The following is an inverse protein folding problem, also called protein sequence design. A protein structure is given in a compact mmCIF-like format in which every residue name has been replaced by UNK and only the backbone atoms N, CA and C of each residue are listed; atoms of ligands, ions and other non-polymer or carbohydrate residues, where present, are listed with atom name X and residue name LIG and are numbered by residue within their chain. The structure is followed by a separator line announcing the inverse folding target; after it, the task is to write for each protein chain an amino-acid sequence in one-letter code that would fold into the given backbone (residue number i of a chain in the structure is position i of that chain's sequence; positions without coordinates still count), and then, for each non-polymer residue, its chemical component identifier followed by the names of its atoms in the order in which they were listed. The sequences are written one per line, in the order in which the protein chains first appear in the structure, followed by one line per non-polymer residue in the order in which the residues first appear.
data_IF_934879454974
#
_entry.id   IF_934879454974
#
_cell.length_a   1.000
_cell.length_b   1.000
_cell.length_c   1.000
_cell.angle_alpha   90.00
_cell.angle_beta   90.00
_cell.angle_gamma   90.00
#
_symmetry.space_group_name_H-M   'P 1'
#
loop_
_entity.id
_entity.type
_entity.pdbx_description
1 polymer ?
#
# COMPACT_ATOMS: atom_id res chain seq x y z
N UNK A 1 28.86 -0.15 -2.27
CA UNK A 1 29.61 -1.46 -1.91
C UNK A 1 29.08 -2.32 -0.80
N UNK A 2 28.97 -3.21 -1.10
CA UNK A 2 27.87 -4.15 0.06
C UNK A 2 28.99 -4.67 0.67
N UNK A 3 29.51 -5.10 1.94
CA UNK A 3 30.06 -5.73 2.12
C UNK A 3 29.41 -7.54 2.85
N UNK A 4 30.07 -7.96 3.00
CA UNK A 4 29.48 -9.70 2.44
C UNK A 4 29.05 -10.14 3.46
N UNK A 5 29.18 -9.43 4.84
CA UNK A 5 28.85 -9.98 6.43
C UNK A 5 27.08 -9.38 7.25
N UNK A 6 26.27 -9.71 6.84
CA UNK A 6 25.00 -9.26 7.26
C UNK A 6 24.99 -9.57 8.46
N UNK A 7 24.84 -8.43 9.41
CA UNK A 7 24.46 -8.48 10.40
C UNK A 7 23.10 -7.59 10.79
N UNK A 8 21.91 -8.26 10.89
CA UNK A 8 20.65 -7.37 10.32
C UNK A 8 19.94 -7.39 12.08
N UNK A 9 20.75 -7.28 12.90
CA UNK A 9 20.63 -7.17 14.13
C UNK A 9 20.81 -5.70 15.05
N UNK A 10 19.69 -5.45 15.46
CA UNK A 10 19.98 -4.07 15.84
C UNK A 10 20.64 -3.95 17.24
N UNK A 11 21.91 -2.54 17.09
CA UNK A 11 23.19 -2.67 18.16
C UNK A 11 22.39 -2.20 19.22
N UNK A 12 22.92 -2.48 20.52
CA UNK A 12 21.94 -2.01 21.83
C UNK A 12 22.93 -0.39 21.84
N UNK A 13 23.60 0.67 20.79
CA UNK A 13 23.66 1.66 21.03
C UNK A 13 22.60 2.55 20.12
N UNK A 14 21.60 1.62 19.59
CA UNK A 14 20.25 2.86 19.22
C UNK A 14 20.55 3.50 18.02
N UNK A 15 22.23 2.47 16.97
CA UNK A 15 21.78 2.04 15.41
C UNK A 15 21.39 1.36 14.75
N UNK A 16 20.13 1.40 14.13
CA UNK A 16 18.80 0.44 14.04
C UNK A 16 19.60 -0.66 12.51
N UNK A 17 20.80 0.36 11.63
CA UNK A 17 21.45 -0.47 10.62
C UNK A 17 22.25 -0.30 9.93
N UNK A 18 23.30 -0.67 10.12
CA UNK A 18 24.93 -0.55 9.15
C UNK A 18 25.19 -1.22 7.95
N UNK A 19 24.41 -1.96 7.54
CA UNK A 19 23.78 -1.94 6.35
C UNK A 19 21.72 -2.16 5.99
N UNK A 20 21.13 -1.41 4.79
CA UNK A 20 19.91 -2.01 4.41
C UNK A 20 19.81 -2.74 3.11
N UNK A 21 19.56 -3.71 3.32
CA UNK A 21 19.04 -4.61 2.17
C UNK A 21 18.28 -3.60 1.24
N UNK A 22 18.84 -3.66 -0.61
CA UNK A 22 18.18 -2.62 -1.41
C UNK A 22 16.79 -3.49 -1.44
N UNK A 23 15.78 -2.59 -1.31
CA UNK A 23 14.69 -2.97 -1.08
C UNK A 23 13.37 -2.72 0.40
N UNK A 24 12.58 -2.49 -0.48
CA UNK A 24 11.57 -2.00 1.26
C UNK A 24 11.43 -3.45 2.03
N UNK A 25 11.45 -3.31 3.40
CA UNK A 25 11.13 -5.10 3.86
C UNK A 25 9.64 -5.21 4.17
N UNK A 26 8.98 -4.36 3.21
CA UNK A 26 7.48 -5.38 2.60
C UNK A 26 7.11 -5.89 1.75
N UNK A 27 8.70 -6.72 1.06
CA UNK A 27 8.46 -7.45 0.04
C UNK A 27 7.66 -8.68 0.23
N UNK A 28 6.58 -9.00 -0.51
CA UNK A 28 5.79 -9.87 -0.40
C UNK A 28 4.02 -9.68 0.58
N UNK A 29 3.90 -8.53 0.48
CA UNK A 29 2.50 -7.70 1.10
C UNK A 29 1.14 -7.10 -0.61
N UNK A 30 1.57 -8.47 -1.10
CA UNK A 30 0.60 -8.48 -2.70
C UNK A 30 1.13 -7.37 -3.54
N UNK A 31 0.62 -7.09 -4.12
CA UNK A 31 0.91 -6.05 -5.47
C UNK A 31 0.63 -4.84 -4.91
N UNK A 32 1.29 -4.05 -5.01
CA UNK A 32 1.38 -2.66 -4.09
C UNK A 32 -0.44 -2.08 -4.69
N UNK A 33 -1.38 -1.42 -3.70
CA UNK A 33 -2.52 -1.34 -3.88
C UNK A 33 -3.35 -2.27 -4.41
N UNK A 34 -3.02 -3.45 -3.79
CA UNK A 34 -4.49 -4.75 -3.97
C UNK A 34 -5.56 -4.33 -3.04
N UNK A 35 -5.40 -3.80 -2.04
CA UNK A 35 -6.84 -3.57 -1.26
C UNK A 35 -6.67 -1.68 -1.45
N UNK A 36 -7.78 -1.09 -1.27
CA UNK A 36 -7.78 0.17 -1.35
C UNK A 36 -8.65 0.93 -0.36
N UNK A 37 -8.36 1.83 0.80
CA UNK A 37 -9.75 2.18 1.91
C UNK A 37 -11.13 3.31 1.19
N UNK A 38 -12.19 2.73 0.90
CA UNK A 38 -13.08 3.25 0.49
C UNK A 38 -13.49 4.73 1.73
N UNK A 39 -13.25 5.58 0.33
CA UNK A 39 -13.66 7.06 1.62
C UNK A 39 -15.02 7.59 2.07
N UNK A 40 -15.79 6.54 1.79
CA UNK A 40 -17.29 6.29 2.20
C UNK A 40 -17.51 5.70 3.26
N UNK A 41 -17.29 4.60 3.39
CA UNK A 41 -17.38 3.55 4.13
C UNK A 41 -16.32 3.14 5.39
N UNK A 42 -14.81 4.05 4.61
CA UNK A 42 -14.08 3.76 5.23
C UNK A 42 -12.78 2.16 5.17
N UNK A 43 -13.97 1.05 4.87
CA UNK A 43 -13.42 -0.23 4.64
C UNK A 43 -12.45 -0.66 4.03
N UNK A 44 -11.52 -1.00 4.01
CA UNK A 44 -10.50 -1.73 2.98
C UNK A 44 -10.92 -2.89 2.29
N UNK A 45 -11.32 -2.32 0.54
CA UNK A 45 -11.87 -3.33 -0.26
C UNK A 45 -10.79 -3.71 -1.21
N UNK A 46 -10.84 -4.67 -1.95
CA UNK A 46 -10.07 -5.34 -3.20
C UNK A 46 -10.26 -4.05 -4.36
N UNK A 47 -9.12 -3.31 -5.26
CA UNK A 47 -9.11 -2.71 -5.94
C UNK A 47 -10.30 -2.81 -6.91
N UNK A 48 -10.51 -4.29 -7.00
CA UNK A 48 -11.16 -5.03 -8.17
C UNK A 48 -13.16 -4.86 -7.75
N UNK A 49 -13.51 -4.39 -6.65
CA UNK A 49 -14.69 -3.82 -5.90
C UNK A 49 -15.07 -3.16 -5.86
N UNK A 50 -14.09 -1.76 -6.73
CA UNK A 50 -14.34 -0.55 -6.74
C UNK A 50 -14.20 0.36 -7.79
N UNK A 51 -13.73 1.56 -7.46
CA UNK A 51 -13.61 2.65 -8.72
C UNK A 51 -12.87 4.08 -8.29
N UNK A 52 -11.87 4.59 -8.88
CA UNK A 52 -11.64 6.03 -8.62
C UNK A 52 -12.49 7.10 -9.10
N UNK A 53 -12.51 7.68 -8.28
CA UNK A 53 -13.50 8.96 -8.90
C UNK A 53 -12.83 10.34 -8.13
N UNK A 54 -13.01 11.01 -9.31
CA UNK A 54 -12.69 12.44 -8.13
C UNK A 54 -13.61 12.83 -6.85
N UNK A 55 -12.96 13.29 -5.93
CA UNK A 55 -13.08 13.84 -4.72
C UNK A 55 -12.67 14.87 -4.18
N UNK A 56 -12.85 16.03 -3.47
CA UNK A 56 -12.57 17.05 -3.06
C UNK A 56 -11.03 17.50 -3.69
N UNK A 57 -11.18 17.48 -5.32
CA UNK A 57 -9.98 17.83 -6.11
C UNK A 57 -8.71 16.47 -6.71
N UNK A 58 -9.08 15.71 -5.58
CA UNK A 58 -8.21 14.27 -5.46
C UNK A 58 -8.90 13.23 -6.58
N UNK A 59 -8.17 12.44 -6.82
CA UNK A 59 -8.96 11.17 -7.42
C UNK A 59 -8.94 9.95 -5.95
N UNK A 60 -9.78 9.75 -5.47
CA UNK A 60 -10.14 9.02 -4.14
C UNK A 60 -11.00 7.80 -4.74
N UNK A 61 -10.92 6.56 -3.62
CA UNK A 61 -11.15 5.13 -4.04
C UNK A 61 -12.76 5.13 -3.63
N UNK A 62 -13.74 4.43 -4.55
CA UNK A 62 -15.13 4.38 -3.89
C UNK A 62 -15.30 2.30 -3.81
N UNK A 63 -15.91 1.66 -2.94
CA UNK A 63 -15.74 0.96 -3.50
C UNK A 63 -17.61 0.92 -4.13
N UNK A 64 -17.73 -0.32 -4.83
CA UNK A 64 -19.12 -0.53 -5.47
C UNK A 64 -20.55 -0.42 -4.57
N UNK A 65 -20.59 -1.43 -3.38
CA UNK A 65 -21.32 -1.03 -2.08
C UNK A 65 -21.65 0.29 -2.24
N UNK A 66 -20.43 1.45 -2.09
CA UNK A 66 -20.92 2.77 -1.59
C UNK A 66 -21.77 3.85 -2.95
N UNK A 67 -20.78 3.05 -3.94
CA UNK A 67 -21.03 4.40 -5.18
C UNK A 67 -20.97 2.72 -6.88
N UNK A 68 -21.97 2.41 -6.93
CA UNK A 68 -22.43 1.29 -8.17
C UNK A 68 -21.81 1.89 -9.59
N UNK A 69 -21.27 1.24 -10.18
CA UNK A 69 -20.85 1.38 -11.25
C UNK A 69 -22.11 1.93 -12.51
N UNK A 70 -22.02 3.22 -12.92
CA UNK A 70 -22.97 2.98 -13.95
C UNK A 70 -22.46 2.65 -15.03
N UNK A 71 -23.51 2.19 -15.54
CA UNK A 71 -23.40 1.15 -16.38
C UNK A 71 -22.99 2.24 -18.05
N UNK A 72 -22.02 2.13 -18.65
CA UNK A 72 -22.75 3.04 -19.94
C UNK A 72 -23.25 2.05 -20.96
N UNK A 73 -24.15 3.45 -21.56
CA UNK A 73 -25.18 2.67 -22.52
C UNK A 73 -24.41 2.94 -23.88
#
# INVERSE_FOLDING_TARGET
MATKNGKNEVSDSGLRFTSRENGSPFIGMGKVGETMSCMKCGLHKPRRLGSQRRFAGALAFFCFDCKPPVEKK
#
